data_IF_758553769651
#
_entry.id   IF_758553769651
#
_cell.length_a   1.000
_cell.length_b   1.000
_cell.length_c   1.000
_cell.angle_alpha   90.00
_cell.angle_beta   90.00
_cell.angle_gamma   90.00
#
_symmetry.space_group_name_H-M   'P 1'
#
loop_
_entity.id
_entity.type
_entity.pdbx_description
1 polymer ?
#
# COMPACT_ATOMS: atom_id res chain seq x y z
N UNK A 1 -15.28 -49.71 83.28
CA UNK A 1 -16.53 -49.84 81.62
C UNK A 1 -16.67 -48.72 81.88
N UNK A 2 -16.38 -47.73 80.68
CA UNK A 2 -16.30 -46.36 80.52
C UNK A 2 -15.31 -46.27 79.22
N UNK A 3 -15.65 -45.65 78.15
CA UNK A 3 -16.40 -44.35 77.67
C UNK A 3 -16.41 -44.61 76.12
N UNK A 4 -17.00 -44.36 75.21
CA UNK A 4 -16.54 -43.85 73.66
C UNK A 4 -17.72 -42.61 73.68
N UNK A 5 -16.49 -41.64 73.22
CA UNK A 5 -17.35 -40.62 73.24
C UNK A 5 -17.34 -40.32 71.44
N UNK A 6 -18.77 -39.77 71.15
CA UNK A 6 -19.25 -39.90 69.41
C UNK A 6 -19.65 -38.58 69.42
N UNK A 7 -18.83 -37.48 68.53
CA UNK A 7 -19.15 -36.11 68.10
C UNK A 7 -20.84 -36.03 68.05
N UNK A 8 -20.83 -34.87 68.42
CA UNK A 8 -21.97 -34.03 68.12
C UNK A 8 -21.92 -32.88 67.32
N UNK A 9 -22.30 -33.08 66.48
CA UNK A 9 -21.96 -32.20 65.02
C UNK A 9 -23.32 -31.45 64.53
N UNK A 10 -23.44 -30.14 65.05
CA UNK A 10 -24.63 -29.34 64.99
C UNK A 10 -25.46 -29.59 63.43
N UNK A 11 -26.64 -29.66 63.17
CA UNK A 11 -27.47 -29.44 62.11
C UNK A 11 -27.93 -28.01 62.06
N UNK A 12 -27.54 -27.15 61.55
CA UNK A 12 -28.18 -26.24 60.82
C UNK A 12 -28.14 -26.01 59.12
N UNK A 13 -29.23 -27.26 58.57
CA UNK A 13 -29.60 -27.63 57.69
C UNK A 13 -30.93 -28.20 57.29
N UNK A 14 -31.76 -26.95 56.98
CA UNK A 14 -33.19 -27.07 56.02
C UNK A 14 -33.50 -25.81 55.73
N UNK A 15 -33.10 -24.56 55.60
CA UNK A 15 -33.57 -23.97 54.41
C UNK A 15 -32.13 -23.38 53.19
N UNK A 16 -31.12 -24.33 52.95
CA UNK A 16 -30.54 -24.19 52.29
C UNK A 16 -30.68 -25.10 50.82
N UNK A 17 -31.28 -26.50 51.52
CA UNK A 17 -31.84 -27.72 50.59
C UNK A 17 -33.48 -26.85 49.39
N UNK A 18 -34.38 -26.43 49.96
CA UNK A 18 -35.33 -25.56 49.36
C UNK A 18 -35.04 -24.19 48.44
N UNK A 19 -33.87 -24.12 48.72
CA UNK A 19 -33.25 -22.52 47.80
C UNK A 19 -32.59 -23.00 46.42
N UNK A 20 -31.71 -24.48 47.00
CA UNK A 20 -31.49 -25.10 45.66
C UNK A 20 -32.53 -25.55 44.53
N UNK A 21 -33.35 -26.01 45.18
CA UNK A 21 -34.73 -27.15 43.59
C UNK A 21 -35.13 -25.69 43.47
N UNK A 22 -35.54 -24.46 44.22
CA UNK A 22 -36.03 -23.44 43.02
C UNK A 22 -34.77 -22.88 41.91
N UNK A 23 -33.63 -22.40 42.03
CA UNK A 23 -32.90 -22.25 41.39
C UNK A 23 -32.70 -23.26 40.30
N UNK A 24 -32.94 -24.80 40.20
CA UNK A 24 -32.90 -25.36 39.52
C UNK A 24 -33.89 -25.92 38.27
N UNK A 25 -35.19 -25.51 38.36
CA UNK A 25 -36.44 -25.22 38.03
C UNK A 25 -36.60 -23.69 36.99
N UNK A 26 -35.89 -22.57 37.59
CA UNK A 26 -35.79 -21.30 36.72
C UNK A 26 -34.95 -21.27 35.89
N UNK A 27 -33.29 -21.70 36.13
CA UNK A 27 -32.20 -22.00 35.18
C UNK A 27 -32.40 -23.05 33.90
N UNK A 28 -33.46 -24.06 34.26
CA UNK A 28 -33.26 -24.68 32.63
C UNK A 28 -34.62 -23.83 32.25
N UNK A 29 -35.66 -23.49 32.48
CA UNK A 29 -36.61 -22.72 31.59
C UNK A 29 -36.12 -21.13 30.80
N UNK A 30 -35.31 -20.73 31.52
CA UNK A 30 -34.96 -19.70 30.70
C UNK A 30 -33.73 -19.82 29.66
N UNK A 31 -33.11 -21.18 29.64
CA UNK A 31 -32.17 -21.41 28.39
C UNK A 31 -32.80 -21.96 27.17
N UNK A 32 -33.72 -22.49 27.29
CA UNK A 32 -34.99 -22.99 25.69
C UNK A 32 -35.51 -21.66 25.52
N UNK A 33 -36.06 -20.69 26.09
CA UNK A 33 -36.52 -19.12 25.91
C UNK A 33 -35.46 -18.51 24.72
N UNK A 34 -34.76 -18.37 25.72
CA UNK A 34 -33.92 -17.90 25.29
C UNK A 34 -33.17 -18.22 24.48
N UNK A 35 -33.23 -19.35 23.44
CA UNK A 35 -32.43 -20.08 22.14
C UNK A 35 -33.06 -19.80 21.66
N UNK A 36 -34.22 -19.55 21.38
CA UNK A 36 -35.25 -19.32 20.13
C UNK A 36 -35.82 -17.84 19.58
N UNK A 37 -35.55 -17.12 20.81
CA UNK A 37 -36.30 -15.83 20.81
C UNK A 37 -34.84 -14.82 20.14
N UNK A 38 -33.33 -15.58 20.43
CA UNK A 38 -32.16 -15.00 19.28
C UNK A 38 -32.45 -15.39 17.58
N UNK A 39 -33.22 -16.37 17.63
CA UNK A 39 -32.69 -16.85 16.20
C UNK A 39 -33.68 -15.77 15.41
N UNK A 40 -34.77 -15.57 15.89
CA UNK A 40 -35.88 -14.38 15.40
C UNK A 40 -35.70 -12.86 15.20
N UNK A 41 -34.82 -12.35 16.43
CA UNK A 41 -34.44 -11.17 16.58
C UNK A 41 -33.10 -11.06 15.80
N UNK A 42 -33.04 -11.52 14.16
CA UNK A 42 -31.61 -11.16 13.61
C UNK A 42 -32.37 -10.48 12.51
N UNK A 43 -33.08 -9.84 12.89
CA UNK A 43 -33.75 -8.64 11.27
C UNK A 43 -34.12 -7.45 12.23
N UNK A 44 -33.43 -6.58 11.38
CA UNK A 44 -33.50 -4.84 11.64
C UNK A 44 -33.32 -4.46 12.91
N UNK A 45 -32.00 -4.60 13.27
CA UNK A 45 -31.25 -3.58 14.13
C UNK A 45 -30.48 -3.60 12.98
N UNK A 46 -30.09 -1.83 12.60
CA UNK A 46 -29.50 -1.39 11.57
C UNK A 46 -28.31 -1.42 12.26
N UNK A 47 -27.09 -1.95 12.29
CA UNK A 47 -25.52 -2.22 12.33
C UNK A 47 -25.54 -0.56 12.21
N UNK A 48 -24.86 0.29 12.85
CA UNK A 48 -24.74 1.40 12.10
C UNK A 48 -23.19 0.95 11.54
N UNK A 49 -23.24 0.91 10.14
CA UNK A 49 -22.53 0.47 9.33
C UNK A 49 -21.59 1.44 9.71
N UNK A 50 -20.44 1.36 10.31
CA UNK A 50 -19.37 1.89 10.26
C UNK A 50 -18.93 1.24 8.40
N UNK A 51 -18.98 2.39 7.55
CA UNK A 51 -18.93 2.36 6.29
C UNK A 51 -17.11 2.15 6.30
N UNK A 52 -16.82 1.10 6.20
CA UNK A 52 -15.84 0.88 6.06
C UNK A 52 -15.30 2.13 4.35
N UNK A 53 -14.53 3.23 4.77
CA UNK A 53 -14.46 3.65 3.77
C UNK A 53 -13.98 2.82 2.97
N UNK A 54 -14.31 2.26 1.36
CA UNK A 54 -13.64 1.42 0.66
C UNK A 54 -12.21 2.26 0.17
N UNK A 55 -11.34 2.33 1.15
CA UNK A 55 -10.46 2.48 0.59
C UNK A 55 -9.89 1.37 -0.44
N UNK A 56 -10.84 1.10 -1.57
CA UNK A 56 -10.60 0.21 -2.36
C UNK A 56 -8.79 0.55 -2.06
N UNK A 57 -7.93 0.16 -2.24
CA UNK A 57 -6.26 0.09 -2.78
C UNK A 57 -6.54 -0.27 -4.26
N UNK A 58 -6.65 1.23 -5.22
CA UNK A 58 -7.18 1.28 -6.48
C UNK A 58 -5.46 0.90 -6.96
N UNK A 59 -5.24 -0.15 -6.69
CA UNK A 59 -3.28 -0.63 -7.96
C UNK A 59 -4.53 -0.31 -8.96
N UNK A 60 -4.30 0.54 -9.90
CA UNK A 60 -4.35 0.79 -11.40
C UNK A 60 -4.44 -1.17 -12.02
N UNK A 61 -4.92 -1.57 -12.72
CA UNK A 61 -4.48 -2.24 -13.15
C UNK A 61 -3.41 -2.00 -14.14
N UNK A 62 -2.51 -3.35 -14.46
CA UNK A 62 -1.63 -3.34 -15.03
C UNK A 62 -1.78 -3.55 -16.49
N UNK A 63 -1.51 -2.42 -17.16
CA UNK A 63 -1.17 -1.75 -18.99
C UNK A 63 -0.48 -3.23 -19.99
N UNK A 64 -1.61 -4.01 -20.41
CA UNK A 64 -1.04 -4.70 -21.09
C UNK A 64 -0.67 -4.87 -22.59
N UNK A 65 0.42 -5.45 -23.20
CA UNK A 65 0.49 -5.05 -24.61
C UNK A 65 0.70 -3.81 -25.38
N UNK A 66 1.13 -2.93 -24.63
CA UNK A 66 1.59 -1.69 -24.74
C UNK A 66 3.01 -1.75 -26.02
N UNK A 67 2.70 -1.45 -27.00
CA UNK A 67 3.63 -1.47 -28.47
C UNK A 67 4.76 -0.21 -27.95
N UNK A 68 4.63 0.74 -27.19
CA UNK A 68 5.64 1.82 -27.17
C UNK A 68 5.85 1.52 -25.73
N UNK A 69 7.14 2.21 -25.94
CA UNK A 69 8.22 2.27 -24.12
C UNK A 69 7.32 3.64 -23.64
N UNK A 70 7.06 3.31 -22.24
CA UNK A 70 6.77 4.24 -21.33
C UNK A 70 7.17 3.99 -20.04
N UNK A 71 6.66 5.17 -19.29
CA UNK A 71 6.56 5.52 -18.07
C UNK A 71 5.67 5.90 -17.03
N UNK A 72 5.01 4.76 -15.99
CA UNK A 72 3.80 5.62 -15.15
C UNK A 72 4.20 5.82 -13.99
N UNK A 73 3.58 6.44 -13.16
CA UNK A 73 3.76 6.82 -11.80
C UNK A 73 2.10 7.04 -11.56
N UNK A 74 2.10 5.88 -10.23
CA UNK A 74 1.00 5.19 -9.74
C UNK A 74 1.19 5.76 -8.33
N UNK A 75 -0.07 6.00 -7.62
CA UNK A 75 -0.70 6.24 -6.44
C UNK A 75 -1.55 5.14 -6.08
N UNK A 76 -2.06 5.06 -4.62
CA UNK A 76 -2.88 3.61 -4.79
C UNK A 76 -4.31 4.43 -4.13
N UNK A 77 -4.20 5.64 -3.73
CA UNK A 77 -5.71 6.41 -3.22
C UNK A 77 -5.49 8.19 -3.67
N UNK A 78 -6.62 8.34 -4.30
CA UNK A 78 -6.54 9.71 -4.44
C UNK A 78 -6.57 10.77 -3.33
N UNK A 79 -6.40 10.66 -2.72
CA UNK A 79 -5.94 11.36 -1.00
C UNK A 79 -5.72 11.05 -0.07
N UNK A 80 -4.76 11.41 0.90
CA UNK A 80 -4.21 11.25 1.86
C UNK A 80 -3.98 12.63 2.72
N UNK A 81 -4.27 11.92 4.07
CA UNK A 81 -3.75 12.61 5.47
C UNK A 81 -2.73 13.32 5.49
N UNK A 82 -3.10 14.40 6.44
CA UNK A 82 -1.66 15.24 6.69
C UNK A 82 -0.68 14.17 7.74
N UNK A 83 0.55 14.10 7.56
CA UNK A 83 1.81 13.51 8.17
C UNK A 83 1.53 12.45 7.92
N UNK A 84 0.64 11.69 6.76
CA UNK A 84 0.64 10.33 6.62
C UNK A 84 1.88 10.45 5.33
N UNK A 85 2.15 9.00 5.11
CA UNK A 85 3.04 8.26 4.07
C UNK A 85 2.34 8.12 2.90
N UNK A 86 3.14 8.64 1.48
CA UNK A 86 2.17 8.15 -0.09
C UNK A 86 2.54 7.93 -0.34
N UNK A 87 2.76 6.30 -0.89
CA UNK A 87 3.52 5.57 -1.45
C UNK A 87 3.12 6.15 -2.91
N UNK A 88 4.49 6.26 -3.86
CA UNK A 88 4.04 6.39 -5.29
C UNK A 88 5.21 5.33 -5.93
N UNK A 89 4.51 4.08 -6.32
CA UNK A 89 5.05 3.60 -7.25
C UNK A 89 5.50 3.72 -9.19
N UNK A 90 6.68 3.80 -9.42
CA UNK A 90 7.05 3.91 -11.18
C UNK A 90 7.54 2.55 -11.57
N UNK A 91 6.37 2.70 -12.65
CA UNK A 91 6.04 1.61 -13.65
C UNK A 91 7.13 1.67 -14.72
N UNK A 92 7.32 0.58 -15.57
CA UNK A 92 7.51 0.96 -16.91
C UNK A 92 7.87 -0.17 -17.84
N UNK A 93 7.02 0.25 -19.27
CA UNK A 93 7.40 -0.56 -20.05
C UNK A 93 7.98 -0.82 -21.08
N UNK A 94 8.88 -1.22 -21.56
CA UNK A 94 9.80 -1.35 -23.03
C UNK A 94 9.57 -1.35 -24.23
N UNK A 95 8.02 -1.77 -24.31
CA UNK A 95 7.64 -2.14 -25.76
C UNK A 95 7.73 -3.24 -26.48
N UNK A 96 8.21 -4.20 -25.87
CA UNK A 96 8.73 -5.20 -26.89
C UNK A 96 10.13 -4.59 -26.91
N UNK A 97 11.22 -3.67 -26.72
CA UNK A 97 12.08 -3.11 -27.56
C UNK A 97 13.39 -3.83 -26.27
N UNK A 98 14.59 -3.92 -26.69
CA UNK A 98 15.42 -3.96 -25.88
C UNK A 98 16.27 -2.86 -25.51
N UNK A 99 16.64 -2.51 -23.81
CA UNK A 99 16.82 -1.38 -23.24
C UNK A 99 17.91 -2.04 -22.58
N UNK A 100 18.93 -1.00 -22.67
CA UNK A 100 20.16 -0.88 -21.86
C UNK A 100 20.63 0.42 -21.03
N UNK A 101 19.74 1.08 -20.85
CA UNK A 101 19.56 2.34 -19.94
C UNK A 101 18.59 2.94 -19.81
N UNK A 102 18.29 3.50 -18.72
CA UNK A 102 16.78 4.44 -18.58
C UNK A 102 17.05 5.40 -17.27
N UNK A 103 16.87 6.52 -17.71
CA UNK A 103 16.73 7.42 -16.48
C UNK A 103 15.28 8.13 -16.12
N UNK A 104 14.89 8.37 -14.89
CA UNK A 104 13.72 8.90 -14.35
C UNK A 104 13.80 9.72 -13.51
N UNK A 105 13.37 11.27 -13.83
CA UNK A 105 13.64 12.46 -13.54
C UNK A 105 12.16 12.92 -12.81
N UNK A 106 12.32 13.01 -11.63
CA UNK A 106 10.38 13.30 -10.99
C UNK A 106 11.00 14.56 -10.13
N UNK A 107 10.05 15.68 -10.41
CA UNK A 107 9.78 17.08 -9.44
C UNK A 107 8.93 17.12 -8.27
N UNK A 108 9.19 17.30 -7.37
CA UNK A 108 8.16 17.25 -6.18
C UNK A 108 7.80 18.69 -5.60
N UNK A 109 7.30 18.81 -5.06
CA UNK A 109 7.07 20.42 -4.24
C UNK A 109 7.40 19.94 -2.66
N UNK A 110 8.69 20.45 -2.08
CA UNK A 110 9.52 20.18 -0.92
C UNK A 110 8.92 20.85 0.34
N UNK A 111 8.21 22.12 0.03
CA UNK A 111 6.56 22.78 1.29
C UNK A 111 5.98 21.77 1.62
N UNK A 112 5.32 20.72 0.71
CA UNK A 112 4.35 19.74 0.64
C UNK A 112 4.47 18.64 1.37
N UNK A 113 5.71 18.02 0.54
CA UNK A 113 6.30 16.50 0.81
C UNK A 113 7.53 16.33 1.30
N UNK A 114 8.37 15.59 1.94
CA UNK A 114 9.17 15.49 2.18
C UNK A 114 9.36 14.12 1.89
N UNK A 115 10.95 13.61 1.15
CA UNK A 115 11.33 12.21 1.04
C UNK A 115 12.72 12.11 1.32
N UNK A 116 13.40 11.18 1.98
CA UNK A 116 14.56 10.95 1.73
C UNK A 116 15.81 9.76 1.18
N UNK A 117 16.37 9.59 1.11
CA UNK A 117 17.39 8.13 -0.05
C UNK A 117 17.13 6.80 0.80
N UNK A 118 16.41 6.95 2.21
CA UNK A 118 15.81 5.88 2.81
C UNK A 118 14.63 5.07 2.74
N UNK A 119 14.06 6.43 1.73
CA UNK A 119 12.36 6.42 1.24
C UNK A 119 12.04 6.02 0.17
N UNK A 120 13.16 5.28 -0.94
CA UNK A 120 13.14 4.81 -1.83
C UNK A 120 13.58 3.78 -1.99
N UNK A 121 12.17 2.78 -2.48
CA UNK A 121 12.54 1.26 -2.57
C UNK A 121 13.13 0.63 -4.31
N UNK A 122 14.01 -0.11 -4.25
CA UNK A 122 14.31 0.05 -5.82
C UNK A 122 14.34 -1.28 -6.17
N UNK A 123 13.39 -1.61 -7.28
CA UNK A 123 13.18 -3.52 -7.61
C UNK A 123 13.83 -3.78 -8.78
N UNK A 124 14.89 -4.90 -8.46
CA UNK A 124 15.70 -5.00 -9.51
C UNK A 124 15.71 -5.88 -10.88
N UNK A 125 15.13 -4.95 -11.47
CA UNK A 125 14.62 -5.06 -13.22
C UNK A 125 15.92 -5.03 -14.31
N UNK A 126 16.86 -3.91 -13.48
CA UNK A 126 18.17 -3.59 -14.30
C UNK A 126 19.18 -4.31 -13.63
N UNK A 127 20.08 -4.93 -13.66
CA UNK A 127 21.59 -5.04 -13.27
C UNK A 127 22.13 -3.77 -12.30
N UNK A 128 21.97 -2.55 -12.49
CA UNK A 128 22.48 -1.34 -11.72
C UNK A 128 21.21 -0.55 -11.62
N UNK A 129 21.13 -0.24 -10.90
CA UNK A 129 19.85 0.82 -10.26
C UNK A 129 20.44 1.83 -9.08
N UNK A 130 20.78 3.19 -9.29
CA UNK A 130 20.66 3.97 -8.24
C UNK A 130 19.43 4.97 -8.22
N UNK A 131 19.38 5.68 -7.14
CA UNK A 131 18.62 6.53 -6.76
C UNK A 131 19.30 8.16 -6.00
N UNK A 132 19.22 8.84 -6.63
CA UNK A 132 19.84 10.17 -6.37
C UNK A 132 18.57 11.16 -5.53
N UNK A 133 18.47 12.09 -4.70
CA UNK A 133 17.85 13.22 -4.89
C UNK A 133 18.59 14.39 -4.30
N UNK A 134 18.66 15.54 -5.21
CA UNK A 134 19.29 16.75 -5.41
C UNK A 134 18.08 17.65 -5.62
N UNK A 135 17.92 18.78 -5.24
CA UNK A 135 17.41 20.20 -5.15
C UNK A 135 15.90 19.75 -5.60
N UNK A 136 15.08 19.00 -4.78
CA UNK A 136 14.07 18.54 -4.89
C UNK A 136 13.61 17.91 -6.70
N UNK A 137 14.10 17.08 -6.73
CA UNK A 137 14.35 16.29 -8.11
C UNK A 137 14.98 15.01 -7.78
N UNK A 138 13.99 13.90 -7.69
CA UNK A 138 14.36 12.64 -7.41
C UNK A 138 15.01 12.04 -8.93
N UNK A 139 16.05 11.43 -9.05
CA UNK A 139 17.02 10.80 -10.11
C UNK A 139 16.73 9.62 -9.68
N UNK A 140 16.16 8.38 -11.03
CA UNK A 140 16.62 6.98 -10.90
C UNK A 140 17.21 6.73 -11.94
N UNK A 141 18.60 6.28 -11.71
CA UNK A 141 19.52 5.26 -13.21
C UNK A 141 19.58 4.16 -12.83
N UNK A 142 19.13 3.58 -14.29
CA UNK A 142 19.07 2.11 -14.24
C UNK A 142 20.11 1.66 -15.65
N UNK A 143 20.58 0.84 -15.84
CA UNK A 143 21.82 0.20 -16.32
C UNK A 143 21.83 -1.31 -16.20
N UNK A 144 21.92 -1.34 -17.46
CA UNK A 144 22.74 -2.88 -18.21
C UNK A 144 23.95 -2.56 -18.94
N UNK A 145 25.35 -3.09 -18.41
CA UNK A 145 26.52 -2.99 -19.25
C UNK A 145 25.95 -4.49 -20.36
N UNK A 146 26.01 -4.16 -21.94
CA UNK A 146 25.70 -5.14 -22.42
C UNK A 146 27.23 -5.63 -22.94
N UNK A 147 28.09 -4.91 -23.06
CA UNK A 147 29.73 -5.27 -22.92
C UNK A 147 30.11 -6.17 -22.30
N UNK A 148 29.83 -6.26 -20.93
CA UNK A 148 30.28 -6.98 -19.59
C UNK A 148 29.64 -8.18 -20.20
N UNK A 149 28.50 -7.98 -20.67
CA UNK A 149 27.89 -9.65 -21.39
C UNK A 149 26.53 -10.20 -20.42
N UNK A 150 26.21 -8.80 -19.76
CA UNK A 150 24.81 -8.83 -19.02
C UNK A 150 23.73 -8.28 -20.16
N UNK A 151 22.73 -9.23 -20.55
CA UNK A 151 21.27 -9.05 -21.02
C UNK A 151 20.89 -7.58 -20.93
N UNK A 152 20.27 -7.07 -22.21
CA UNK A 152 19.28 -6.10 -22.47
C UNK A 152 17.88 -6.36 -21.40
N UNK A 153 17.41 -5.44 -21.02
CA UNK A 153 16.15 -5.13 -20.46
C UNK A 153 15.01 -5.37 -21.28
N UNK A 154 14.35 -6.17 -21.67
CA UNK A 154 13.22 -6.11 -22.22
C UNK A 154 11.46 -6.80 -21.70
N UNK A 155 10.68 -6.22 -21.47
CA UNK A 155 9.55 -6.59 -20.50
C UNK A 155 8.10 -6.67 -21.14
N UNK A 156 7.41 -8.12 -21.08
CA UNK A 156 6.19 -7.91 -21.97
C UNK A 156 4.95 -7.25 -20.37
N UNK A 157 4.62 -5.78 -21.01
CA UNK A 157 4.07 -5.24 -19.82
C UNK A 157 4.65 -4.30 -18.59
N UNK A 158 3.60 -3.53 -17.97
CA UNK A 158 4.45 -2.87 -17.02
C UNK A 158 5.15 -3.60 -15.94
N UNK A 159 6.21 -3.31 -15.81
CA UNK A 159 6.89 -4.03 -14.77
C UNK A 159 7.58 -2.73 -13.43
N UNK A 160 6.87 -2.90 -12.50
CA UNK A 160 7.71 -1.58 -11.58
C UNK A 160 9.14 -1.91 -11.07
N UNK A 161 9.58 -0.84 -10.75
CA UNK A 161 10.55 -0.41 -10.99
C UNK A 161 11.53 -0.04 -9.59
N UNK A 162 10.36 1.05 -9.36
CA UNK A 162 10.71 1.83 -7.96
C UNK A 162 9.26 2.19 -7.05
N UNK A 163 9.62 2.25 -5.57
CA UNK A 163 8.32 2.92 -4.96
C UNK A 163 8.93 3.96 -3.43
N UNK A 164 8.19 5.06 -4.51
CA UNK A 164 9.27 6.12 -3.12
C UNK A 164 7.87 6.60 -2.47
N UNK A 165 8.32 6.46 -1.15
CA UNK A 165 7.43 7.11 0.23
C UNK A 165 7.51 8.13 0.77
N UNK A 166 6.85 9.27 0.09
CA UNK A 166 6.85 10.66 0.23
C UNK A 166 5.86 11.10 1.69
N UNK A 167 6.42 11.60 2.54
CA UNK A 167 6.04 12.46 3.83
C UNK A 167 4.88 13.86 3.70
N UNK A 168 3.83 13.65 4.02
CA UNK A 168 2.91 14.90 3.58
C UNK A 168 3.34 15.74 5.18
N UNK A 169 3.78 16.94 4.92
CA UNK A 169 4.11 17.82 5.77
C UNK A 169 3.10 19.19 6.27
N UNK A 170 2.83 19.94 5.00
CA UNK A 170 1.38 20.91 4.95
C UNK A 170 0.38 20.75 4.02
N UNK A 171 -1.03 21.08 4.64
CA UNK A 171 -1.99 21.36 3.46
C UNK A 171 -1.25 22.60 2.49
N UNK A 172 -1.71 21.83 1.50
CA UNK A 172 -1.44 23.03 -0.04
C UNK A 172 -2.35 24.05 0.49
N UNK A 173 -1.63 25.62 0.29
CA UNK A 173 -1.96 26.64 0.06
C UNK A 173 -3.78 26.95 -0.38
N UNK A 174 -3.69 25.97 -1.42
CA UNK A 174 -5.31 25.96 -2.22
C UNK A 174 -6.33 25.40 -2.36
N UNK A 175 -5.55 23.97 -1.33
CA UNK A 175 -6.19 22.55 -1.57
C UNK A 175 -6.00 22.01 -2.59
N UNK A 176 -5.36 22.54 -3.79
CA UNK A 176 -4.68 21.97 -5.13
C UNK A 176 -4.58 20.71 -4.67
N UNK A 177 -5.02 19.86 -5.92
CA UNK A 177 -4.40 18.60 -6.28
C UNK A 177 -2.67 18.36 -6.25
N UNK A 178 -2.30 17.58 -5.13
CA UNK A 178 -0.43 17.73 -5.44
C UNK A 178 -0.26 16.53 -7.03
N UNK A 179 0.64 17.03 -7.62
CA UNK A 179 0.79 16.53 -8.93
C UNK A 179 2.91 16.06 -8.27
N UNK A 180 3.21 14.77 -8.61
CA UNK A 180 4.29 14.83 -8.95
C UNK A 180 4.75 14.74 -10.58
N UNK A 181 5.62 15.24 -10.84
CA UNK A 181 5.35 15.49 -12.29
C UNK A 181 6.53 15.15 -12.81
N UNK A 182 6.98 14.91 -14.41
CA UNK A 182 8.31 14.80 -14.69
C UNK A 182 8.63 16.47 -14.84
N UNK A 183 9.91 16.22 -15.18
CA UNK A 183 10.42 17.17 -15.64
C UNK A 183 10.11 18.29 -16.92
N UNK A 184 8.89 17.97 -17.09
CA UNK A 184 7.82 18.25 -18.57
C UNK A 184 8.83 19.74 -19.50
N UNK A 185 9.86 20.35 -19.02
CA UNK A 185 10.42 20.73 -19.63
C UNK A 185 11.88 20.71 -20.72
N UNK A 186 12.34 19.57 -19.82
CA UNK A 186 13.40 19.30 -20.20
C UNK A 186 13.29 17.42 -20.62
N UNK A 187 12.93 17.11 -21.81
CA UNK A 187 12.88 15.38 -22.14
C UNK A 187 13.92 14.69 -22.65
N UNK A 188 14.77 15.57 -22.45
CA UNK A 188 16.49 14.64 -22.34
C UNK A 188 17.09 14.22 -20.93
N UNK A 189 16.05 14.47 -20.18
CA UNK A 189 16.18 13.71 -18.48
C UNK A 189 15.42 12.81 -18.59
N UNK A 190 14.37 12.20 -18.46
CA UNK A 190 13.66 11.32 -18.80
C UNK A 190 13.74 10.23 -19.74
N UNK A 191 14.56 9.37 -19.66
CA UNK A 191 14.56 8.31 -21.02
C UNK A 191 14.81 6.88 -20.93
N UNK A 192 14.52 6.58 -21.81
CA UNK A 192 14.69 5.06 -22.01
C UNK A 192 15.64 4.87 -23.78
N UNK A 193 16.73 4.35 -23.12
CA UNK A 193 17.85 4.07 -24.59
C UNK A 193 18.17 2.73 -24.84
N UNK A 194 18.10 2.23 -25.95
CA UNK A 194 17.93 1.01 -26.88
C UNK A 194 19.71 0.59 -26.71
N UNK A 195 19.24 -0.91 -26.78
CA UNK A 195 20.47 -1.53 -26.22
C UNK A 195 21.22 -1.50 -27.98
N UNK A 196 22.62 -1.48 -27.51
CA UNK A 196 23.28 -1.69 -28.59
C UNK A 196 23.89 -0.28 -29.66
N UNK A 197 23.44 0.69 -29.06
CA UNK A 197 24.02 2.29 -29.61
C UNK A 197 25.50 1.79 -28.73
N UNK A 198 26.66 2.10 -29.37
CA UNK A 198 27.72 2.48 -29.39
C UNK A 198 28.10 3.79 -28.98
N UNK A 199 28.80 4.59 -27.90
CA UNK A 199 28.37 5.40 -26.89
C UNK A 199 29.24 6.56 -28.10
N UNK A 200 29.35 6.08 -29.41
CA UNK A 200 29.98 7.44 -29.84
C UNK A 200 28.81 7.73 -30.78
N UNK A 201 27.74 7.00 -30.68
CA UNK A 201 26.44 7.93 -31.48
C UNK A 201 25.72 8.02 -29.80
N UNK A 202 24.61 9.20 -30.04
CA UNK A 202 24.05 9.74 -29.42
C UNK A 202 22.71 8.63 -28.57
N UNK A 203 22.47 7.76 -27.94
CA UNK A 203 21.87 6.71 -27.88
C UNK A 203 20.93 7.39 -28.39
N UNK A 204 19.47 6.35 -29.02
CA UNK A 204 18.08 7.03 -29.05
C UNK A 204 16.96 6.48 -28.21
N UNK A 205 16.89 7.82 -27.86
CA UNK A 205 15.35 8.12 -26.50
C UNK A 205 14.00 7.01 -27.26
N UNK A 206 14.44 6.17 -26.94
CA UNK A 206 12.69 5.41 -27.03
C UNK A 206 11.62 5.38 -26.33
N UNK A 207 11.76 6.21 -25.43
CA UNK A 207 10.58 6.62 -24.41
C UNK A 207 9.88 7.67 -25.46
N UNK A 208 8.59 6.72 -25.23
CA UNK A 208 7.03 7.83 -26.52
C UNK A 208 6.43 8.31 -25.51
N UNK A 209 5.80 8.22 -24.31
CA UNK A 209 4.84 8.44 -23.14
C UNK A 209 5.26 8.56 -21.91
N UNK A 210 5.00 9.26 -21.10
CA UNK A 210 5.17 9.49 -19.64
C UNK A 210 4.08 9.42 -18.66
N UNK A 211 3.25 9.15 -17.97
CA UNK A 211 2.04 8.84 -16.99
C UNK A 211 2.11 9.60 -15.66
N UNK A 212 1.89 11.24 -14.97
CA UNK A 212 2.12 11.37 -14.17
C UNK A 212 1.19 11.07 -13.11
N UNK A 213 1.22 11.15 -11.50
CA UNK A 213 0.76 10.46 -10.35
C UNK A 213 0.51 12.03 -10.01
N UNK A 214 -1.24 12.20 -9.49
CA UNK A 214 -1.55 13.24 -8.15
C UNK A 214 -2.63 12.77 -7.32
N UNK A 215 -2.47 13.61 -6.36
CA UNK A 215 -3.24 13.29 -4.74
C UNK A 215 -3.34 14.30 -4.71
N UNK A 216 -4.31 14.34 -3.37
CA UNK A 216 -4.97 15.34 -2.33
C UNK A 216 -4.26 14.98 -0.64
N UNK A 217 -4.26 16.17 -0.16
CA UNK A 217 -3.86 16.14 1.32
C UNK A 217 -5.51 16.47 1.91
N UNK A 218 -5.69 15.49 2.73
CA UNK A 218 -6.83 15.59 3.27
C UNK A 218 -6.36 16.77 5.00
N UNK A 219 -7.20 17.12 5.55
CA UNK A 219 -7.10 17.89 6.53
C UNK A 219 -6.59 17.29 7.72
#
# INVERSE_FOLDING_TARGET
MSENQDLIVSHEVSAKRLLVLAIGLFGIGATVMGALTVQNVRSKAAVPVVSPSPFVEIVPPPQTGLVAPFIRLVTMQSKYNLLSTVPVSVYMDTGDQEVSESTVQLAFDPNVLEISQDDIQLEPVFKSMEANIFDNIITITMFVNTELGYPSVQTQGEQKVATLFFKTKTEPKDRSVIAIDFEKNNPTKTSMFAAGTTRDEEPENLLTNVEEASFAIAP
#
